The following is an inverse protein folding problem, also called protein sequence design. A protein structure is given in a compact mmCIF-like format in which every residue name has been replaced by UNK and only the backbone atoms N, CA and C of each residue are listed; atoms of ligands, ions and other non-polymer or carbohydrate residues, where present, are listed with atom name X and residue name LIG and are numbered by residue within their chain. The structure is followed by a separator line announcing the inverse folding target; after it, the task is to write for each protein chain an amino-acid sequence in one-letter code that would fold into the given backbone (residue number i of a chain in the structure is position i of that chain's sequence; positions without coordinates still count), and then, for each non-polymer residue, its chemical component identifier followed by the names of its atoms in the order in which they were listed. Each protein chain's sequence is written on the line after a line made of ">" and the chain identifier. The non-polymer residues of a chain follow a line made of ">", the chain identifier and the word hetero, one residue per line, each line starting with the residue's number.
data_IF_618812287777
#
_entry.id   IF_618812287777
#
_cell.length_a   1.000
_cell.length_b   1.000
_cell.length_c   1.000
_cell.angle_alpha   90.00
_cell.angle_beta   90.00
_cell.angle_gamma   90.00
#
_symmetry.space_group_name_H-M   'P 1'
#
loop_
_entity.id
_entity.type
_entity.pdbx_description
1 polymer ?
#
# COMPACT_ATOMS: atom_id res chain seq x y z
N UNK A 1 -19.07 -37.15 -57.29
CA UNK A 1 -19.99 -35.62 -56.91
C UNK A 1 -18.97 -35.54 -55.24
N UNK A 2 -17.72 -35.83 -55.22
CA UNK A 2 -17.03 -35.03 -54.30
C UNK A 2 -17.36 -34.02 -53.55
N UNK A 3 -17.92 -33.99 -52.64
CA UNK A 3 -17.75 -32.60 -51.80
C UNK A 3 -16.61 -32.33 -50.95
N UNK A 4 -15.61 -32.19 -51.40
CA UNK A 4 -14.47 -31.68 -50.27
C UNK A 4 -15.07 -30.60 -49.31
N UNK A 5 -14.48 -30.65 -47.91
CA UNK A 5 -15.18 -30.23 -46.73
C UNK A 5 -14.93 -28.78 -46.67
N UNK A 6 -15.95 -27.78 -46.01
CA UNK A 6 -15.98 -26.61 -45.96
C UNK A 6 -15.44 -26.15 -44.60
N UNK A 7 -14.74 -27.39 -43.61
CA UNK A 7 -14.61 -27.07 -42.86
C UNK A 7 -12.88 -26.48 -42.95
N UNK A 8 -12.17 -25.82 -41.94
CA UNK A 8 -10.73 -25.80 -41.96
C UNK A 8 -10.33 -26.79 -40.91
N UNK A 9 -9.26 -26.91 -41.54
CA UNK A 9 -8.72 -28.18 -40.78
C UNK A 9 -7.92 -28.08 -38.90
N UNK A 10 -7.62 -26.51 -39.08
CA UNK A 10 -7.48 -26.38 -37.88
C UNK A 10 -8.61 -25.38 -36.85
N UNK A 11 -9.66 -25.82 -37.35
CA UNK A 11 -10.87 -25.31 -36.72
C UNK A 11 -11.90 -26.34 -35.81
N UNK A 12 -11.93 -25.87 -34.58
CA UNK A 12 -12.41 -26.42 -33.44
C UNK A 12 -13.69 -27.17 -33.95
N UNK A 13 -14.55 -27.36 -34.78
CA UNK A 13 -15.52 -28.12 -35.35
C UNK A 13 -15.25 -28.77 -36.36
N UNK A 14 -13.69 -29.04 -36.80
CA UNK A 14 -13.44 -29.84 -38.01
C UNK A 14 -13.37 -31.08 -38.20
N UNK A 15 -13.89 -31.73 -36.86
CA UNK A 15 -14.53 -32.95 -36.96
C UNK A 15 -16.04 -33.19 -37.08
N UNK A 16 -16.98 -32.39 -37.31
CA UNK A 16 -17.95 -31.98 -38.08
C UNK A 16 -18.19 -31.94 -39.08
N UNK A 17 -18.66 -33.14 -39.95
CA UNK A 17 -19.00 -33.45 -41.66
C UNK A 17 -19.60 -32.39 -42.38
N UNK A 18 -20.72 -31.88 -41.36
CA UNK A 18 -21.54 -30.80 -41.98
C UNK A 18 -21.67 -29.43 -41.15
N UNK A 19 -20.01 -29.38 -41.17
CA UNK A 19 -19.60 -27.82 -40.37
C UNK A 19 -18.98 -27.04 -42.03
N UNK A 20 -19.44 -25.90 -41.72
CA UNK A 20 -18.73 -24.68 -42.61
C UNK A 20 -18.62 -23.44 -41.87
N UNK A 21 -17.03 -23.63 -41.70
CA UNK A 21 -16.12 -22.53 -41.13
C UNK A 21 -16.98 -21.26 -41.57
N UNK A 22 -17.45 -20.15 -40.01
CA UNK A 22 -17.75 -19.08 -40.66
C UNK A 22 -16.98 -18.22 -39.78
N UNK A 23 -16.64 -16.79 -40.05
CA UNK A 23 -15.87 -15.90 -39.46
C UNK A 23 -14.96 -15.68 -38.57
N UNK A 24 -16.22 -16.22 -38.01
CA UNK A 24 -15.74 -16.50 -36.21
C UNK A 24 -14.67 -17.50 -35.74
N UNK A 25 -14.96 -18.84 -36.87
CA UNK A 25 -13.80 -19.68 -37.05
C UNK A 25 -12.59 -19.16 -37.99
N UNK A 26 -12.50 -18.32 -38.28
CA UNK A 26 -11.24 -17.74 -39.04
C UNK A 26 -10.65 -17.27 -37.92
N UNK A 27 -11.32 -15.89 -37.24
CA UNK A 27 -10.72 -15.21 -35.98
C UNK A 27 -10.03 -16.23 -35.34
N UNK A 28 -10.75 -17.13 -34.46
CA UNK A 28 -9.75 -18.12 -33.41
C UNK A 28 -8.74 -18.98 -33.87
N UNK A 29 -8.97 -18.94 -35.22
CA UNK A 29 -7.45 -19.96 -35.90
C UNK A 29 -6.10 -18.71 -36.01
N UNK A 30 -6.39 -17.46 -36.57
CA UNK A 30 -5.88 -16.58 -36.63
C UNK A 30 -5.03 -16.18 -35.34
N UNK A 31 -6.13 -15.88 -33.96
CA UNK A 31 -5.62 -15.72 -32.96
C UNK A 31 -4.40 -16.69 -32.28
N UNK A 32 -4.85 -18.34 -32.25
CA UNK A 32 -3.98 -19.47 -32.25
C UNK A 32 -2.74 -19.20 -32.68
N UNK A 33 -2.73 -18.92 -34.34
CA UNK A 33 -1.48 -18.42 -34.97
C UNK A 33 -0.47 -17.79 -34.94
N UNK A 34 -1.07 -16.41 -34.23
CA UNK A 34 -0.34 -15.82 -33.91
C UNK A 34 0.28 -15.55 -32.32
N UNK A 35 -0.72 -16.50 -31.58
CA UNK A 35 0.23 -17.00 -29.99
C UNK A 35 1.02 -18.05 -30.57
N UNK A 36 1.35 -18.79 -31.72
CA UNK A 36 2.24 -19.33 -31.68
C UNK A 36 3.89 -19.04 -31.96
N UNK A 37 3.46 -17.97 -33.18
CA UNK A 37 4.50 -16.79 -33.76
C UNK A 37 5.22 -16.18 -32.45
N UNK A 38 4.35 -15.75 -31.63
CA UNK A 38 5.06 -14.81 -30.15
C UNK A 38 6.04 -15.68 -29.68
N UNK A 39 6.00 -17.22 -29.56
CA UNK A 39 6.71 -18.18 -29.01
C UNK A 39 8.36 -18.23 -29.67
N UNK A 40 8.43 -17.49 -30.52
CA UNK A 40 9.88 -17.62 -30.98
C UNK A 40 11.18 -16.96 -30.93
N UNK A 41 10.26 -15.73 -30.19
CA UNK A 41 11.93 -14.72 -30.14
C UNK A 41 11.17 -14.21 -28.51
N UNK A 42 12.24 -15.29 -27.72
CA UNK A 42 12.39 -15.19 -26.11
C UNK A 42 13.89 -15.88 -25.89
N UNK A 43 15.06 -15.58 -26.44
CA UNK A 43 16.37 -15.60 -25.88
C UNK A 43 17.32 -16.79 -25.34
N UNK A 44 17.05 -17.73 -26.14
CA UNK A 44 18.13 -18.63 -25.81
C UNK A 44 19.55 -18.25 -25.95
N UNK A 45 20.03 -17.84 -24.56
CA UNK A 45 21.34 -17.30 -23.77
C UNK A 45 21.07 -17.12 -22.25
N UNK A 46 20.75 -17.63 -21.74
CA UNK A 46 20.46 -17.40 -20.03
C UNK A 46 21.10 -19.23 -19.47
N UNK A 47 22.27 -19.01 -19.07
CA UNK A 47 22.81 -19.94 -17.91
C UNK A 47 21.14 -20.86 -16.69
N UNK A 48 21.13 -21.69 -16.53
CA UNK A 48 19.61 -21.99 -15.22
C UNK A 48 20.05 -20.85 -14.41
N UNK A 49 19.15 -20.37 -13.77
CA UNK A 49 18.84 -19.69 -12.84
C UNK A 49 18.90 -20.69 -11.88
N UNK A 50 18.85 -20.15 -10.98
CA UNK A 50 19.70 -21.27 -9.38
C UNK A 50 18.27 -20.82 -8.54
N UNK A 51 17.57 -22.34 -8.51
CA UNK A 51 16.72 -23.33 -7.87
C UNK A 51 15.77 -21.58 -6.72
N UNK A 52 14.66 -21.67 -7.01
CA UNK A 52 13.90 -20.73 -6.17
C UNK A 52 13.07 -21.36 -4.75
N UNK A 53 14.19 -22.37 -4.53
CA UNK A 53 13.80 -22.68 -3.12
C UNK A 53 14.32 -22.72 -1.80
N UNK A 54 13.58 -22.53 -0.81
CA UNK A 54 14.77 -21.54 -0.02
C UNK A 54 15.09 -22.90 0.71
N UNK A 55 16.68 -22.88 1.25
CA UNK A 55 17.32 -23.64 1.57
C UNK A 55 16.33 -24.56 3.20
N UNK A 56 16.40 -23.58 4.11
CA UNK A 56 15.26 -23.91 5.30
C UNK A 56 14.01 -24.47 4.75
N UNK A 57 13.61 -24.76 4.00
CA UNK A 57 11.96 -25.05 3.23
C UNK A 57 12.01 -26.57 3.81
N UNK A 58 10.73 -26.93 4.32
CA UNK A 58 10.91 -28.73 4.99
C UNK A 58 10.46 -28.93 3.08
N UNK A 59 10.11 -28.37 3.06
CA UNK A 59 10.00 -29.04 0.99
C UNK A 59 10.96 -28.91 0.20
N UNK A 60 12.43 -28.78 0.41
CA UNK A 60 13.18 -28.05 0.08
C UNK A 60 13.88 -29.33 -0.80
N UNK A 61 13.77 -30.73 -0.49
CA UNK A 61 13.93 -31.86 -0.78
C UNK A 61 13.36 -32.17 -2.28
N UNK A 62 12.21 -31.23 -2.24
CA UNK A 62 11.27 -31.94 -3.44
C UNK A 62 12.18 -30.95 -5.25
N UNK A 63 12.39 -31.73 -6.12
CA UNK A 63 12.75 -30.87 -7.01
C UNK A 63 12.48 -29.91 -7.70
N UNK A 64 10.59 -30.30 -7.35
CA UNK A 64 9.66 -29.39 -8.17
C UNK A 64 8.70 -28.85 -7.37
N UNK A 65 9.40 -28.06 -6.09
CA UNK A 65 8.65 -27.35 -5.06
C UNK A 65 9.28 -26.01 -5.23
N UNK A 66 8.00 -25.04 -5.38
CA UNK A 66 8.52 -23.48 -5.39
C UNK A 66 8.20 -22.88 -3.99
N UNK A 67 8.50 -22.56 -3.03
CA UNK A 67 8.51 -21.89 -1.96
C UNK A 67 7.34 -20.61 -2.29
N UNK A 68 6.10 -21.10 -1.29
CA UNK A 68 4.50 -20.05 -1.34
C UNK A 68 5.34 -19.37 0.17
N UNK A 69 4.51 -18.16 0.14
CA UNK A 69 4.20 -17.37 0.99
C UNK A 69 4.43 -18.02 2.59
N UNK A 70 3.54 -18.89 2.41
CA UNK A 70 3.26 -20.17 3.57
C UNK A 70 4.61 -20.69 3.98
N UNK A 71 5.63 -21.20 3.18
CA UNK A 71 7.01 -21.50 3.25
C UNK A 71 7.60 -20.52 3.89
N UNK A 72 7.86 -18.93 3.60
CA UNK A 72 8.49 -18.40 4.10
C UNK A 72 8.11 -17.78 5.53
N UNK A 73 6.91 -17.65 5.48
CA UNK A 73 6.04 -17.52 7.06
C UNK A 73 7.00 -18.80 7.97
N UNK A 74 6.64 -19.59 7.41
CA UNK A 74 6.83 -20.94 8.75
C UNK A 74 8.50 -20.90 8.89
N UNK A 75 8.96 -20.57 7.45
CA UNK A 75 10.88 -19.99 8.14
C UNK A 75 10.79 -19.03 8.79
N UNK A 76 10.27 -17.55 8.45
CA UNK A 76 10.60 -16.78 9.73
C UNK A 76 10.29 -17.05 11.06
N UNK A 77 9.26 -17.59 11.48
CA UNK A 77 8.87 -18.64 12.56
C UNK A 77 9.53 -19.07 13.73
N UNK A 78 10.62 -20.01 12.70
CA UNK A 78 11.30 -21.00 13.02
C UNK A 78 12.65 -20.30 13.52
N UNK A 79 12.98 -19.14 12.27
CA UNK A 79 14.46 -18.38 12.70
C UNK A 79 13.85 -17.60 14.11
N UNK A 80 12.74 -17.05 14.67
CA UNK A 80 12.13 -16.26 15.72
C UNK A 80 12.67 -17.42 16.53
N UNK A 81 11.75 -18.40 16.71
CA UNK A 81 12.44 -19.47 17.72
C UNK A 81 13.59 -20.00 18.09
N UNK A 82 14.39 -20.17 17.02
CA UNK A 82 16.06 -20.26 17.47
C UNK A 82 16.48 -19.13 17.92
N UNK A 83 16.48 -17.86 17.62
CA UNK A 83 16.96 -16.63 18.13
C UNK A 83 15.85 -16.82 19.38
N UNK A 84 15.32 -16.92 20.27
CA UNK A 84 14.97 -16.94 21.56
C UNK A 84 15.73 -17.61 22.19
N UNK A 85 15.50 -19.37 21.37
CA UNK A 85 16.28 -20.50 22.11
C UNK A 85 17.83 -20.30 22.32
N UNK A 86 18.38 -19.61 21.77
CA UNK A 86 19.71 -19.06 21.47
C UNK A 86 19.94 -17.86 22.61
N UNK A 87 18.93 -16.93 22.93
CA UNK A 87 18.97 -15.98 24.02
C UNK A 87 19.18 -16.83 25.27
N UNK A 88 18.19 -17.77 25.40
CA UNK A 88 17.67 -18.53 26.83
C UNK A 88 19.23 -19.52 27.14
N UNK A 89 20.09 -19.80 25.47
CA UNK A 89 21.20 -20.59 26.16
C UNK A 89 22.30 -19.51 26.53
N UNK A 90 22.48 -18.32 26.46
CA UNK A 90 23.11 -17.34 26.72
C UNK A 90 23.31 -17.19 28.42
N UNK A 91 21.91 -17.92 29.27
CA UNK A 91 21.65 -17.52 30.11
C UNK A 91 22.29 -18.77 31.36
N UNK A 92 22.16 -19.51 30.57
CA UNK A 92 22.62 -21.34 31.21
C UNK A 92 24.28 -21.53 31.62
N UNK A 93 24.70 -21.09 30.59
CA UNK A 93 26.64 -20.80 30.58
C UNK A 93 27.62 -20.54 31.33
N UNK A 94 26.68 -19.54 32.24
CA UNK A 94 27.18 -19.12 33.60
C UNK A 94 26.61 -19.67 34.68
N UNK A 95 26.14 -20.56 35.23
CA UNK A 95 25.27 -21.74 35.89
C UNK A 95 26.05 -22.64 36.02
N UNK A 96 27.34 -23.55 35.90
CA UNK A 96 27.84 -24.52 36.09
C UNK A 96 28.90 -24.09 37.31
N UNK A 97 29.24 -22.74 37.67
CA UNK A 97 29.87 -22.68 38.81
C UNK A 97 29.39 -21.53 39.75
N UNK A 98 28.31 -22.23 40.79
CA UNK A 98 28.25 -21.59 41.94
C UNK A 98 27.05 -21.89 42.84
N UNK A 99 26.70 -22.97 42.87
CA UNK A 99 25.90 -23.29 43.96
C UNK A 99 26.51 -24.22 44.87
N UNK A 100 26.49 -23.76 45.88
CA UNK A 100 26.54 -24.33 47.61
C UNK A 100 26.91 -23.10 48.79
N UNK A 101 25.74 -22.84 49.12
CA UNK A 101 25.34 -22.91 50.24
C UNK A 101 24.45 -20.76 50.40
N UNK A 102 23.29 -21.29 50.71
CA UNK A 102 22.10 -20.64 51.22
C UNK A 102 22.41 -19.90 52.70
N UNK A 103 22.25 -18.68 53.34
CA UNK A 103 21.87 -18.14 54.31
C UNK A 103 21.24 -16.78 54.26
N UNK A 104 20.33 -16.43 55.34
CA UNK A 104 19.79 -15.75 55.13
C UNK A 104 20.54 -14.75 55.52
N UNK A 105 20.52 -13.24 55.27
CA UNK A 105 19.85 -11.98 55.93
C UNK A 105 19.44 -10.71 55.34
N UNK A 106 18.48 -10.45 55.74
CA UNK A 106 17.34 -8.89 55.48
C UNK A 106 18.34 -7.84 55.54
N UNK A 107 17.94 -6.74 54.73
CA UNK A 107 18.66 -5.53 55.13
C UNK A 107 18.59 -4.31 53.82
N UNK A 108 16.83 -3.82 53.29
CA UNK A 108 17.14 -2.14 53.11
C UNK A 108 18.07 -1.44 52.40
N UNK A 109 17.47 -1.20 51.16
CA UNK A 109 18.40 -0.19 50.05
C UNK A 109 18.16 1.13 50.20
N UNK A 110 19.00 1.72 51.10
CA UNK A 110 18.94 2.79 51.32
C UNK A 110 19.42 3.71 49.97
N UNK A 111 18.84 4.58 49.29
CA UNK A 111 19.34 5.65 48.10
C UNK A 111 20.36 6.33 49.01
N UNK A 112 21.32 6.02 48.82
CA UNK A 112 22.55 7.24 48.75
C UNK A 112 22.39 8.49 47.61
N UNK A 113 21.86 9.44 47.80
CA UNK A 113 22.78 10.96 46.96
C UNK A 113 23.59 11.44 48.06
N UNK A 114 24.82 10.84 47.62
CA UNK A 114 26.08 11.79 47.39
C UNK A 114 26.43 12.69 47.55
N UNK A 115 26.31 14.10 48.49
CA UNK A 115 26.77 15.16 47.91
C UNK A 115 27.95 15.31 48.43
N UNK A 116 28.61 16.64 47.92
CA UNK A 116 30.21 16.21 47.88
C UNK A 116 31.00 16.64 49.13
N UNK A 117 30.24 16.47 50.36
CA UNK A 117 30.73 17.23 51.57
C UNK A 117 30.11 16.46 52.56
N UNK A 118 30.74 15.28 52.58
CA UNK A 118 31.23 14.69 54.09
C UNK A 118 32.61 13.82 54.23
N UNK A 119 33.16 14.60 54.74
CA UNK A 119 34.50 13.43 54.70
C UNK A 119 34.24 11.96 55.38
N UNK A 120 34.44 10.77 54.77
CA UNK A 120 34.99 9.71 55.59
C UNK A 120 36.16 9.59 56.49
N UNK A 121 36.05 9.64 57.82
CA UNK A 121 36.96 9.89 58.97
C UNK A 121 37.81 8.43 58.96
N UNK A 122 38.43 7.62 58.29
CA UNK A 122 39.06 6.37 58.23
C UNK A 122 39.92 6.37 57.31
N UNK A 123 40.01 6.56 56.27
CA UNK A 123 40.59 6.18 54.62
C UNK A 123 42.18 6.51 54.68
N UNK A 124 42.85 5.95 54.78
CA UNK A 124 44.38 6.32 54.24
C UNK A 124 44.53 6.60 53.54
N UNK A 125 45.38 8.15 53.16
CA UNK A 125 45.72 8.78 51.86
C UNK A 125 45.74 8.35 50.64
N UNK A 126 46.22 7.09 50.81
CA UNK A 126 46.26 6.28 49.56
C UNK A 126 45.19 5.51 49.35
N UNK A 127 44.09 4.92 50.18
CA UNK A 127 42.46 4.64 49.93
C UNK A 127 42.25 5.56 49.17
N UNK A 128 42.26 6.72 49.81
CA UNK A 128 41.19 7.74 49.39
C UNK A 128 41.80 8.20 47.90
N UNK A 129 43.08 8.43 47.58
CA UNK A 129 43.76 8.29 45.68
C UNK A 129 43.05 7.20 45.39
N UNK A 130 42.90 5.68 45.82
CA UNK A 130 42.27 4.48 45.20
C UNK A 130 40.96 4.69 45.15
N UNK A 131 39.98 5.23 45.68
CA UNK A 131 39.09 5.68 45.39
C UNK A 131 38.57 6.84 44.44
N UNK A 132 39.46 8.13 44.58
CA UNK A 132 39.52 8.80 43.53
C UNK A 132 39.92 8.11 42.04
N UNK A 133 40.83 7.48 41.95
CA UNK A 133 40.99 7.01 40.71
C UNK A 133 39.83 6.11 40.05
N UNK A 134 38.95 5.12 41.28
CA UNK A 134 38.12 3.94 40.71
C UNK A 134 36.71 5.25 40.02
N UNK A 135 36.34 6.17 41.22
CA UNK A 135 35.25 7.51 40.57
C UNK A 135 35.69 7.81 39.09
N UNK A 136 37.12 8.07 38.75
CA UNK A 136 37.34 8.64 37.52
C UNK A 136 37.36 7.27 36.40
N UNK A 137 37.66 6.53 36.72
CA UNK A 137 37.69 4.74 35.72
C UNK A 137 36.60 4.71 35.59
N UNK A 138 35.22 4.55 36.67
CA UNK A 138 33.97 4.27 35.97
C UNK A 138 33.44 5.41 35.76
N UNK A 139 33.37 7.29 36.23
CA UNK A 139 33.31 8.27 35.16
C UNK A 139 34.08 8.02 33.52
N UNK A 140 35.42 7.85 33.31
CA UNK A 140 36.03 7.50 31.85
C UNK A 140 35.02 5.92 31.06
N UNK A 141 34.72 5.32 31.80
CA UNK A 141 33.90 3.97 31.33
C UNK A 141 32.32 4.60 30.97
N UNK A 142 31.72 5.19 31.74
CA UNK A 142 30.15 6.08 31.36
C UNK A 142 30.22 6.64 30.34
N UNK A 143 31.79 7.23 30.18
CA UNK A 143 31.81 8.33 29.16
C UNK A 143 32.15 7.71 27.86
N UNK A 144 32.79 6.80 28.44
CA UNK A 144 33.62 6.17 26.85
C UNK A 144 32.27 5.34 26.15
N UNK A 145 30.64 4.59 27.58
CA UNK A 145 29.96 4.08 26.85
C UNK A 145 28.94 5.05 25.79
N UNK A 146 28.34 6.43 26.61
CA UNK A 146 27.75 7.38 26.36
C UNK A 146 28.44 7.83 24.68
N UNK A 147 29.47 7.70 24.61
CA UNK A 147 29.99 7.94 23.40
C UNK A 147 30.04 6.94 22.76
N UNK A 148 30.06 6.13 22.64
CA UNK A 148 29.83 4.63 21.90
C UNK A 148 28.57 4.46 21.56
N UNK A 149 27.57 4.85 22.36
CA UNK A 149 26.24 4.92 22.00
C UNK A 149 25.57 5.82 21.05
N UNK A 150 26.39 7.26 21.53
CA UNK A 150 26.21 8.11 20.21
C UNK A 150 26.83 8.48 18.87
N UNK A 151 27.74 7.51 18.72
CA UNK A 151 28.19 7.38 17.21
C UNK A 151 27.28 6.18 16.95
N UNK A 152 26.94 4.56 17.56
CA UNK A 152 25.65 4.21 17.13
C UNK A 152 24.88 4.73 16.70
N UNK A 153 24.12 5.81 17.71
CA UNK A 153 22.78 6.36 17.36
C UNK A 153 23.06 7.50 16.07
N UNK A 154 24.46 7.61 15.54
CA UNK A 154 24.71 8.99 14.38
C UNK A 154 24.86 7.32 13.32
N UNK A 155 25.24 6.00 13.31
CA UNK A 155 25.61 5.74 12.38
C UNK A 155 23.92 4.71 12.19
N UNK A 156 23.58 4.56 12.72
CA UNK A 156 22.39 3.88 13.18
C UNK A 156 21.12 5.35 12.13
N UNK A 157 20.91 4.84 10.87
CA UNK A 157 20.12 6.03 9.91
C UNK A 157 18.52 5.92 11.30
N UNK A 158 18.19 7.29 11.35
CA UNK A 158 16.85 7.15 12.25
C UNK A 158 15.79 6.53 11.23
N UNK A 159 15.80 5.53 12.02
CA UNK A 159 14.53 5.09 11.38
C UNK A 159 13.13 5.59 11.43
N UNK A 160 12.86 6.18 9.91
CA UNK A 160 12.10 7.30 9.65
C UNK A 160 10.67 5.93 9.75
N UNK A 161 10.05 6.15 10.71
CA UNK A 161 8.68 5.09 10.78
C UNK A 161 7.76 6.50 9.94
N UNK A 162 7.45 5.53 8.72
CA UNK A 162 6.98 6.56 7.84
C UNK A 162 6.14 6.66 8.42
N UNK A 163 5.33 7.85 8.79
CA UNK A 163 4.45 8.72 9.73
C UNK A 163 4.96 9.88 10.74
N UNK A 164 6.48 9.58 11.13
CA UNK A 164 7.06 10.69 12.45
C UNK A 164 6.78 12.31 11.36
N UNK A 165 7.28 12.67 10.31
CA UNK A 165 6.69 13.67 9.61
C UNK A 165 5.33 14.28 9.98
N UNK A 166 4.63 13.37 9.73
CA UNK A 166 2.94 13.89 9.62
C UNK A 166 2.86 14.51 10.91
N UNK A 167 3.32 13.70 12.01
CA UNK A 167 2.84 13.21 13.63
C UNK A 167 3.66 14.93 14.01
N UNK A 168 4.57 14.98 13.52
CA UNK A 168 5.85 16.31 14.12
C UNK A 168 4.83 17.40 13.40
N UNK A 169 4.45 17.61 12.41
CA UNK A 169 4.00 18.53 11.73
C UNK A 169 2.74 18.81 12.32
N UNK A 170 1.80 17.68 12.72
CA UNK A 170 0.63 18.08 13.89
C UNK A 170 0.87 18.60 14.93
N UNK A 171 2.13 18.48 15.66
CA UNK A 171 2.29 18.84 16.77
C UNK A 171 2.83 19.72 16.97
N UNK A 172 3.82 20.44 16.16
CA UNK A 172 4.05 21.85 15.61
C UNK A 172 2.63 23.10 15.56
N UNK A 173 1.61 22.24 14.72
CA UNK A 173 0.55 22.80 14.22
C UNK A 173 -0.38 23.15 15.14
N UNK A 174 -0.56 21.99 16.38
CA UNK A 174 -0.85 22.38 17.81
C UNK A 174 -0.49 23.14 18.62
N UNK A 175 1.27 23.30 18.63
CA UNK A 175 2.05 24.50 19.64
C UNK A 175 2.16 25.85 19.06
N UNK A 176 1.80 25.90 17.51
CA UNK A 176 1.61 27.36 16.95
C UNK A 176 -0.06 27.74 17.29
N UNK A 177 -1.02 26.70 17.20
CA UNK A 177 -2.46 26.99 17.98
C UNK A 177 -2.50 27.20 19.02
N UNK A 178 -1.91 26.45 20.13
CA UNK A 178 -1.94 26.75 21.14
C UNK A 178 -1.38 28.16 22.00
N UNK A 179 0.02 28.49 21.14
CA UNK A 179 0.56 29.82 21.42
C UNK A 179 -0.37 30.85 21.06
N UNK A 180 -1.37 30.77 19.65
CA UNK A 180 -1.97 32.07 19.42
C UNK A 180 -3.50 31.68 20.52
N UNK A 181 -3.70 30.20 20.62
CA UNK A 181 -4.40 30.46 22.09
C UNK A 181 -4.31 31.30 23.26
N UNK A 182 -2.95 30.72 23.86
CA UNK A 182 -2.77 31.02 25.02
C UNK A 182 -2.26 32.61 25.15
N UNK A 183 -2.04 33.06 23.98
CA UNK A 183 -1.21 34.56 24.13
C UNK A 183 -3.27 35.36 23.39
N UNK A 184 -4.20 34.86 23.67
CA UNK A 184 -5.51 35.42 23.49
C UNK A 184 -6.41 35.02 24.93
N UNK A 185 -5.65 34.22 25.74
CA UNK A 185 -6.22 33.45 26.71
C UNK A 185 -7.32 32.77 26.59
N UNK A 186 -7.39 31.97 25.55
CA UNK A 186 -8.47 31.13 25.24
C UNK A 186 -8.17 29.78 25.17
N UNK A 187 -8.98 28.74 25.28
CA UNK A 187 -9.03 27.28 25.91
C UNK A 187 -8.83 26.32 24.25
N UNK A 188 -8.15 25.54 24.17
CA UNK A 188 -8.05 24.36 23.07
C UNK A 188 -9.31 24.12 22.31
N UNK A 189 -10.42 24.46 23.31
CA UNK A 189 -11.98 23.82 23.12
C UNK A 189 -12.20 25.36 22.42
N UNK A 190 -12.16 26.35 22.54
CA UNK A 190 -12.98 27.61 21.63
C UNK A 190 -11.52 28.18 20.83
N UNK A 191 -10.70 26.82 20.07
CA UNK A 191 -9.87 27.73 19.20
C UNK A 191 -10.70 27.84 17.63
N UNK A 192 -12.29 27.61 17.67
CA UNK A 192 -12.94 27.94 16.53
C UNK A 192 -13.30 29.46 16.57
N UNK A 193 -13.10 30.33 17.83
CA UNK A 193 -13.38 31.52 17.96
C UNK A 193 -12.50 32.72 17.08
N UNK A 194 -11.17 32.08 16.68
CA UNK A 194 -10.40 32.92 16.24
C UNK A 194 -10.43 32.82 14.67
N UNK A 195 -11.01 31.82 14.10
CA UNK A 195 -11.41 31.39 12.80
C UNK A 195 -12.02 32.66 11.96
N UNK A 196 -11.20 33.54 11.24
CA UNK A 196 -12.23 34.20 10.30
C UNK A 196 -13.36 33.80 9.80
N UNK A 197 -14.81 34.70 9.00
CA UNK A 197 -15.81 34.21 8.77
C UNK A 197 -15.32 33.73 7.27
N UNK A 198 -14.18 34.14 6.35
CA UNK A 198 -14.04 33.39 5.67
C UNK A 198 -12.93 32.27 5.58
N UNK A 199 -12.67 32.03 6.20
CA UNK A 199 -11.73 30.81 6.92
C UNK A 199 -12.65 29.84 7.27
N UNK A 200 -13.69 29.96 8.24
CA UNK A 200 -14.98 29.38 8.88
C UNK A 200 -15.38 28.53 7.08
N UNK A 201 -15.73 29.55 6.17
CA UNK A 201 -16.91 29.11 5.11
C UNK A 201 -15.95 28.14 4.39
N UNK A 202 -14.25 28.65 3.91
CA UNK A 202 -13.84 27.53 3.26
C UNK A 202 -13.12 26.15 3.83
N UNK A 203 -13.78 26.04 5.07
CA UNK A 203 -13.63 24.77 5.70
C UNK A 203 -14.99 23.71 5.75
N UNK A 204 -15.82 24.73 5.61
CA UNK A 204 -17.31 24.32 5.56
C UNK A 204 -17.11 23.86 4.32
N UNK A 205 -16.77 24.33 3.04
CA UNK A 205 -17.20 24.21 1.36
C UNK A 205 -16.06 22.40 1.46
N UNK A 206 -15.11 23.23 1.90
CA UNK A 206 -14.31 22.02 2.01
C UNK A 206 -15.05 20.51 2.80
N UNK A 207 -15.34 20.24 3.40
CA UNK A 207 -16.84 19.14 4.56
C UNK A 207 -17.83 19.30 3.43
N UNK A 208 -18.27 19.60 2.51
CA UNK A 208 -19.52 20.18 1.80
C UNK A 208 -18.98 19.18 0.36
N UNK A 209 -18.94 17.81 0.67
CA UNK A 209 -18.60 16.75 -0.67
C UNK A 209 -20.11 17.16 -1.55
N UNK A 210 -19.91 17.05 -2.96
CA UNK A 210 -20.73 17.08 -3.80
C UNK A 210 -21.18 15.45 -3.88
N UNK A 211 -22.66 15.55 -3.89
CA UNK A 211 -22.80 13.91 -3.76
C UNK A 211 -22.42 13.30 -4.99
N UNK A 212 -22.15 11.91 -4.18
CA UNK A 212 -21.13 11.10 -5.67
C UNK A 212 -22.59 10.78 -6.86
N UNK A 213 -22.50 11.00 -7.98
CA UNK A 213 -23.21 10.36 -9.03
C UNK A 213 -24.37 8.78 -8.33
N UNK A 214 -25.26 8.61 -8.04
CA UNK A 214 -25.67 7.10 -7.66
C UNK A 214 -26.16 6.17 -8.83
N UNK A 215 -25.96 5.16 -9.08
CA UNK A 215 -26.68 4.16 -9.83
C UNK A 215 -26.28 4.22 -11.64
N UNK A 216 -27.30 4.65 -12.58
CA UNK A 216 -27.44 5.13 -13.47
C UNK A 216 -27.14 6.73 -14.13
N UNK A 217 -26.86 7.64 -12.62
CA UNK A 217 -26.89 8.95 -13.13
C UNK A 217 -25.91 9.36 -13.32
N UNK A 218 -24.59 8.55 -13.65
CA UNK A 218 -23.13 8.12 -13.89
C UNK A 218 -23.04 8.72 -15.51
N UNK A 219 -24.63 8.12 -15.90
CA UNK A 219 -24.82 8.67 -17.48
C UNK A 219 -25.10 9.73 -17.81
N UNK A 220 -25.55 11.10 -17.03
CA UNK A 220 -26.40 11.45 -17.15
C UNK A 220 -24.80 12.92 -17.95
N UNK A 221 -26.05 14.02 -18.61
CA UNK A 221 -25.59 15.05 -19.25
C UNK A 221 -24.70 15.42 -18.26
N UNK A 222 -25.05 15.80 -17.33
CA UNK A 222 -24.39 16.72 -15.86
C UNK A 222 -23.28 16.55 -15.32
N UNK A 223 -23.15 14.91 -15.26
CA UNK A 223 -21.96 14.22 -14.90
C UNK A 223 -21.03 13.66 -15.89
N UNK A 224 -21.31 13.73 -17.18
CA UNK A 224 -20.01 13.83 -18.33
C UNK A 224 -19.78 15.40 -18.43
N UNK A 225 -20.45 16.54 -18.33
CA UNK A 225 -20.00 17.60 -18.08
C UNK A 225 -18.90 18.10 -16.80
N UNK A 226 -19.19 17.35 -15.91
CA UNK A 226 -18.42 17.43 -14.68
C UNK A 226 -17.46 16.93 -14.84
N UNK A 227 -17.21 15.83 -15.40
CA UNK A 227 -15.88 15.17 -15.84
C UNK A 227 -14.93 15.71 -16.83
N UNK A 228 -15.91 16.18 -18.19
CA UNK A 228 -15.10 17.38 -18.86
C UNK A 228 -14.69 18.45 -18.30
N UNK A 229 -15.60 19.11 -17.14
CA UNK A 229 -14.66 20.46 -16.45
C UNK A 229 -13.76 19.56 -15.65
N UNK A 230 -13.81 18.72 -14.95
CA UNK A 230 -12.45 18.04 -14.05
C UNK A 230 -11.11 18.12 -15.20
N UNK A 231 -11.39 17.42 -16.55
CA UNK A 231 -10.45 17.26 -17.50
C UNK A 231 -9.94 18.73 -17.84
N UNK A 232 -11.11 19.61 -18.28
CA UNK A 232 -9.89 21.00 -18.59
C UNK A 232 -9.65 21.32 -17.23
N UNK A 233 -9.78 21.48 -16.18
CA UNK A 233 -8.94 21.78 -14.99
C UNK A 233 -7.41 21.06 -15.38
N UNK A 234 -7.42 20.27 -15.38
CA UNK A 234 -6.03 19.44 -15.63
C UNK A 234 -5.00 20.00 -16.65
N UNK A 235 -5.50 20.12 -17.82
CA UNK A 235 -4.66 21.03 -19.10
C UNK A 235 -4.49 21.93 -18.98
N UNK A 236 -2.73 21.87 -18.47
CA UNK A 236 -1.93 22.95 -18.28
C UNK A 236 -1.84 24.02 -20.02
N UNK A 237 -1.94 24.96 -20.09
CA UNK A 237 -1.92 25.78 -20.74
C UNK A 237 -0.75 26.70 -21.17
N UNK A 238 0.07 26.28 -22.42
CA UNK A 238 1.48 27.32 -22.33
C UNK A 238 0.62 28.66 -22.99
N UNK A 239 1.02 29.64 -22.19
CA UNK A 239 0.30 31.17 -22.76
C UNK A 239 1.72 31.64 -23.84
N UNK A 240 2.84 31.11 -23.73
CA UNK A 240 3.65 32.09 -24.61
C UNK A 240 3.83 30.63 -26.00
N UNK A 241 3.63 29.76 -25.91
CA UNK A 241 3.50 28.95 -27.12
C UNK A 241 2.30 29.51 -27.66
N UNK A 242 1.01 29.82 -27.58
CA UNK A 242 -0.10 30.60 -27.57
C UNK A 242 0.25 31.71 -28.84
N UNK A 243 0.85 32.70 -27.58
CA UNK A 243 1.16 33.99 -27.90
C UNK A 243 2.00 33.64 -29.95
N UNK A 244 3.13 32.66 -29.66
CA UNK A 244 4.06 32.25 -30.97
C UNK A 244 2.90 32.08 -32.01
N UNK A 245 2.03 31.02 -31.57
CA UNK A 245 1.22 30.76 -32.71
C UNK A 245 0.65 31.71 -33.30
N UNK A 246 -0.40 32.69 -32.57
CA UNK A 246 -1.13 33.99 -32.71
C UNK A 246 -0.03 35.16 -33.70
N UNK A 247 1.04 35.22 -33.51
CA UNK A 247 1.59 35.99 -34.20
C UNK A 247 2.10 35.16 -35.05
N UNK A 248 2.67 33.89 -35.86
CA UNK A 248 2.76 32.88 -36.78
C UNK A 248 1.52 33.01 -37.77
N UNK A 249 0.44 33.22 -37.46
CA UNK A 249 -0.79 33.21 -38.31
C UNK A 249 -1.80 34.18 -38.53
N UNK A 250 -1.74 34.59 -39.77
CA UNK A 250 -2.75 36.14 -39.72
C UNK A 250 -4.49 35.80 -39.80
N UNK A 251 -4.43 34.13 -40.22
CA UNK A 251 -5.98 33.78 -40.09
C UNK A 251 -5.82 33.33 -38.52
N UNK A 252 -5.63 33.14 -37.33
CA UNK A 252 -5.37 32.68 -35.83
C UNK A 252 -7.15 32.36 -35.50
N UNK A 253 -7.67 33.74 -35.59
CA UNK A 253 -9.22 33.34 -35.25
C UNK A 253 -10.21 33.18 -36.82
N UNK A 254 -10.27 31.81 -36.77
CA UNK A 254 -11.01 31.22 -37.81
C UNK A 254 -12.05 31.21 -37.68
N UNK A 255 -13.19 31.59 -38.70
CA UNK A 255 -14.73 31.50 -38.51
C UNK A 255 -14.96 30.15 -38.98
N UNK A 256 -16.33 30.02 -38.97
CA UNK A 256 -16.86 28.37 -39.07
C UNK A 256 -16.32 27.96 -40.86
N UNK A 257 -16.41 29.07 -41.79
CA UNK A 257 -16.35 29.03 -43.32
C UNK A 257 -15.01 29.14 -43.34
N UNK A 258 -13.59 28.77 -42.74
CA UNK A 258 -12.43 28.92 -43.22
C UNK A 258 -12.44 27.60 -44.09
N UNK A 259 -11.66 28.00 -44.63
CA UNK A 259 -11.20 26.63 -45.83
C UNK A 259 -9.72 26.11 -45.12
N UNK A 260 -9.10 26.25 -44.01
CA UNK A 260 -8.09 26.06 -43.62
C UNK A 260 -7.86 24.70 -42.87
N UNK A 261 -9.84 24.40 -42.55
CA UNK A 261 -9.98 23.51 -41.91
C UNK A 261 -9.80 22.10 -42.61
N UNK A 262 -8.81 21.07 -42.19
CA UNK A 262 -8.27 19.82 -42.81
C UNK A 262 -6.96 20.19 -43.24
N UNK A 263 -5.98 20.85 -42.87
CA UNK A 263 -4.85 21.03 -43.52
C UNK A 263 -3.96 20.56 -41.89
N UNK A 264 -3.38 19.67 -42.18
CA UNK A 264 -2.76 19.33 -41.05
C UNK A 264 -1.43 19.63 -40.11
N UNK A 265 -1.26 20.70 -39.37
CA UNK A 265 -0.98 21.46 -38.66
C UNK A 265 0.48 20.36 -38.41
N UNK A 266 1.85 20.33 -38.06
CA UNK A 266 2.60 19.98 -37.73
C UNK A 266 2.38 19.86 -36.11
N UNK A 267 2.22 19.43 -35.19
CA UNK A 267 1.84 20.17 -33.79
C UNK A 267 3.24 18.94 -33.09
N UNK A 268 4.01 19.86 -32.18
CA UNK A 268 4.98 19.16 -31.31
C UNK A 268 4.79 17.86 -31.20
N UNK A 269 5.78 16.69 -30.99
CA UNK A 269 5.45 15.34 -30.70
C UNK A 269 4.89 15.45 -28.99
N UNK A 270 5.95 16.71 -28.41
CA UNK A 270 5.43 16.76 -26.78
C UNK A 270 3.69 16.57 -26.69
N UNK A 271 3.07 17.30 -27.30
CA UNK A 271 1.66 17.46 -27.03
C UNK A 271 0.77 16.39 -27.32
N UNK A 272 1.47 15.53 -28.76
CA UNK A 272 1.28 14.43 -28.88
C UNK A 272 1.09 13.51 -27.08
N UNK A 273 2.46 13.27 -26.76
CA UNK A 273 2.92 12.34 -25.65
C UNK A 273 1.72 12.89 -24.82
N UNK A 274 1.98 14.07 -24.33
CA UNK A 274 1.09 14.32 -23.49
C UNK A 274 -0.33 13.89 -23.49
N UNK A 275 -1.50 14.35 -24.61
CA UNK A 275 -2.36 13.76 -25.09
C UNK A 275 -2.52 12.10 -24.74
N UNK A 276 -1.61 11.80 -25.32
CA UNK A 276 -1.69 9.96 -25.27
C UNK A 276 -1.21 9.86 -24.00
N UNK A 277 -0.57 10.35 -22.61
CA UNK A 277 -0.50 10.19 -21.31
C UNK A 277 -1.92 10.40 -20.67
N UNK A 278 -2.92 11.38 -21.11
CA UNK A 278 -3.97 11.59 -20.86
C UNK A 278 -5.20 10.34 -20.96
N UNK A 279 -4.89 9.53 -22.46
CA UNK A 279 -5.68 8.54 -22.68
C UNK A 279 -5.62 7.44 -22.16
N UNK A 280 -4.34 7.20 -21.57
CA UNK A 280 -3.70 6.20 -20.82
C UNK A 280 -4.54 6.15 -19.53
N UNK A 281 -4.40 7.12 -18.79
CA UNK A 281 -4.52 7.94 -17.22
C UNK A 281 -6.13 7.15 -17.61
N UNK A 282 -6.49 8.31 -17.89
CA UNK A 282 -8.56 7.44 -18.45
C UNK A 282 -8.60 6.18 -18.96
N UNK A 283 -7.75 5.25 -19.48
CA UNK A 283 -7.86 3.97 -19.60
C UNK A 283 -7.81 3.45 -18.15
N UNK A 284 -6.83 3.93 -17.36
CA UNK A 284 -6.47 3.16 -15.88
C UNK A 284 -7.62 3.43 -15.06
N UNK A 285 -8.31 4.54 -14.96
CA UNK A 285 -9.30 4.82 -14.35
C UNK A 285 -10.47 4.31 -14.47
N UNK A 286 -10.71 3.94 -15.82
CA UNK A 286 -12.11 3.18 -16.12
C UNK A 286 -11.53 1.60 -15.43
N UNK A 287 -10.70 0.76 -15.93
CA UNK A 287 -10.30 -0.30 -15.96
C UNK A 287 -10.10 -0.31 -14.04
N UNK A 288 -10.28 0.87 -13.29
CA UNK A 288 -10.00 0.81 -11.92
C UNK A 288 -11.87 0.94 -11.40
N UNK A 289 -12.29 1.45 -12.43
CA UNK A 289 -13.97 1.90 -11.84
C UNK A 289 -14.68 0.80 -10.98
N UNK A 290 -14.64 -0.27 -11.94
CA UNK A 290 -15.11 -1.61 -11.09
C UNK A 290 -13.96 -2.44 -10.53
N UNK A 291 -14.43 -1.67 -8.96
CA UNK A 291 -13.35 -2.80 -7.90
C UNK A 291 -13.56 -4.19 -7.57
N UNK A 292 -12.92 -4.88 -7.65
CA UNK A 292 -13.13 -6.38 -7.35
C UNK A 292 -13.63 -6.53 -5.64
N UNK A 293 -14.75 -6.64 -5.06
CA UNK A 293 -14.62 -7.07 -3.60
C UNK A 293 -13.96 -7.92 -2.54
N UNK A 294 -12.75 -7.96 -2.17
CA UNK A 294 -12.47 -9.02 -1.35
C UNK A 294 -13.38 -9.76 -0.91
N UNK A 295 -12.86 -11.41 -0.77
CA UNK A 295 -13.39 -12.36 -0.61
C UNK A 295 -12.92 -12.56 0.88
N UNK A 296 -13.66 -13.31 1.60
CA UNK A 296 -13.90 -13.42 3.46
C UNK A 296 -14.03 -14.77 3.43
N UNK A 297 -13.03 -15.53 3.10
CA UNK A 297 -13.34 -16.91 3.82
C UNK A 297 -14.02 -17.31 4.62
N UNK A 298 -14.19 -16.68 5.81
CA UNK A 298 -15.24 -17.18 6.75
C UNK A 298 -17.07 -16.73 6.54
N UNK A 299 -16.75 -16.36 5.32
CA UNK A 299 -18.28 -16.47 4.73
C UNK A 299 -18.60 -17.80 4.50
N UNK A 300 -20.02 -18.02 4.61
CA UNK A 300 -20.25 -20.02 4.27
C UNK A 300 -20.54 -19.21 2.56
N UNK A 301 -19.82 -20.58 2.00
CA UNK A 301 -19.65 -20.42 0.26
C UNK A 301 -21.29 -21.08 0.03
N UNK A 302 -22.16 -20.20 -0.37
CA UNK A 302 -23.34 -20.75 -1.20
C UNK A 302 -23.35 -21.25 -2.64
N UNK A 303 -22.26 -21.23 -3.16
CA UNK A 303 -22.32 -21.12 -4.77
C UNK A 303 -20.82 -22.46 -4.65
N UNK A 304 -21.20 -23.17 -6.32
CA UNK A 304 -20.21 -24.26 -6.62
C UNK A 304 -19.23 -23.81 -7.24
N UNK A 305 -19.49 -22.52 -8.33
CA UNK A 305 -18.74 -21.97 -8.90
C UNK A 305 -18.69 -20.40 -9.12
N UNK A 306 -18.06 -19.35 -9.68
CA UNK A 306 -17.83 -18.22 -10.04
C UNK A 306 -19.39 -17.74 -10.93
N UNK A 307 -19.66 -18.42 -11.59
CA UNK A 307 -20.73 -17.79 -11.96
C UNK A 307 -22.24 -17.83 -11.35
N UNK A 308 -22.10 -18.79 -10.30
CA UNK A 308 -23.16 -19.08 -9.88
C UNK A 308 -23.18 -18.16 -8.46
N UNK A 309 -21.80 -18.28 -7.75
CA UNK A 309 -21.86 -16.52 -6.79
C UNK A 309 -22.44 -15.93 -7.41
N UNK A 310 -21.96 -14.88 -8.82
CA UNK A 310 -22.41 -13.85 -9.34
C UNK A 310 -23.93 -14.00 -9.48
N UNK A 311 -24.38 -15.24 -9.79
CA UNK A 311 -26.15 -14.97 -9.89
C UNK A 311 -26.91 -14.61 -8.32
N UNK A 312 -25.90 -15.79 -7.76
CA UNK A 312 -26.58 -15.37 -5.87
C UNK A 312 -26.47 -14.37 -5.26
N UNK A 313 -25.18 -13.72 -5.59
CA UNK A 313 -24.90 -12.30 -5.44
C UNK A 313 -26.10 -11.17 -5.88
N UNK A 314 -26.43 -11.92 -7.28
CA UNK A 314 -28.02 -10.81 -7.91
C UNK A 314 -29.16 -10.93 -7.14
N UNK A 315 -29.14 -11.98 -6.85
CA UNK A 315 -30.56 -12.13 -6.37
C UNK A 315 -30.58 -11.49 -5.01
N UNK A 316 -29.05 -11.93 -4.32
CA UNK A 316 -29.31 -11.46 -2.92
C UNK A 316 -29.64 -9.81 -3.24
N UNK A 317 -29.13 -9.53 -4.25
CA UNK A 317 -29.17 -7.83 -3.97
C UNK A 317 -30.81 -7.19 -4.73
N UNK A 318 -31.27 -8.28 -5.33
CA UNK A 318 -32.88 -7.87 -5.77
C UNK A 318 -33.63 -8.28 -4.51
N UNK A 319 -34.09 -9.78 -3.98
CA UNK A 319 -34.71 -10.19 -3.10
C UNK A 319 -34.31 -10.10 -1.95
N UNK A 320 -33.28 -9.89 -1.54
CA UNK A 320 -32.59 -10.18 -0.04
C UNK A 320 -32.88 -9.03 1.04
N UNK A 321 -33.98 -7.98 0.77
CA UNK A 321 -34.57 -7.38 1.49
C UNK A 321 -35.64 -7.73 1.73
N UNK A 322 -36.29 -8.81 1.26
CA UNK A 322 -37.78 -9.16 1.55
C UNK A 322 -37.55 -10.82 1.70
N UNK A 323 -36.44 -11.53 1.53
CA UNK A 323 -35.94 -12.98 1.88
C UNK A 323 -35.80 -12.79 3.34
N UNK A 324 -35.29 -12.16 3.86
CA UNK A 324 -34.47 -11.79 5.73
C UNK A 324 -35.67 -12.34 6.67
N UNK A 325 -36.32 -12.81 6.51
CA UNK A 325 -36.87 -13.57 7.41
C UNK A 325 -36.89 -15.04 7.43
N UNK A 326 -37.04 -15.13 5.70
CA UNK A 326 -37.06 -16.61 5.67
C UNK A 326 -35.53 -17.30 5.73
N UNK A 327 -34.14 -15.95 5.79
CA UNK A 327 -33.17 -16.19 5.85
C UNK A 327 -32.81 -16.40 7.78
N UNK A 328 -33.14 -15.84 8.22
CA UNK A 328 -33.12 -15.67 9.91
C UNK A 328 -33.71 -16.93 10.11
N UNK A 329 -34.77 -17.75 9.48
CA UNK A 329 -35.85 -18.88 10.29
C UNK A 329 -34.98 -19.91 9.74
N UNK A 330 -34.06 -20.07 8.47
CA UNK A 330 -33.04 -21.02 8.20
C UNK A 330 -31.60 -21.01 9.02
N UNK A 331 -31.74 -19.72 9.43
CA UNK A 331 -30.58 -20.05 10.22
C UNK A 331 -30.81 -19.81 11.97
N UNK A 332 -32.34 -20.42 12.19
CA UNK A 332 -32.87 -20.45 13.79
C UNK A 332 -32.86 -22.41 13.59
N UNK A 333 -32.91 -22.57 12.81
CA UNK A 333 -33.30 -24.00 12.15
C UNK A 333 -34.77 -24.46 12.02
N UNK A 334 -35.38 -23.25 11.07
CA UNK A 334 -37.00 -24.08 10.51
C UNK A 334 -37.79 -24.15 11.34
N UNK A 335 -37.71 -23.64 13.12
CA UNK A 335 -38.48 -23.90 13.81
C UNK A 335 -39.87 -22.80 13.75
N UNK A 336 -41.12 -22.99 13.52
CA UNK A 336 -42.25 -21.57 13.84
C UNK A 336 -41.80 -20.85 14.99
N UNK A 337 -42.17 -19.92 15.27
CA UNK A 337 -42.91 -19.12 16.16
C UNK A 337 -44.33 -19.68 16.59
N UNK A 338 -44.29 -20.67 18.28
CA UNK A 338 -45.62 -20.54 18.54
C UNK A 338 -46.19 -19.15 19.07
#
# INVERSE_FOLDING_TARGET
>A
MEGAGKAHPDCINASNPYHECVEYCFKRIAEAKSHADEGENEDSSKEPEERTVHPDCVNASNPYHECSEYCFKRISEAKDQIERNESDIQEDDITSSFNGANQNDSGDAHHVQNDPESGNPNLTEKQKKLFEMRLKMNEARKANQMAMVAEKKKMEAPSEARGISKQKWLEERKKKIGKLLDSNGLDMSKAYMLDTQEMAEAKYKKWEKDPSPYGWDVFNQKTLYNAHKKRVKNIECDMEAYNEAKEADPEFYREASSLQYGKATKIPEENIDRMVKELQDREAKRKSFSRRRKFHEEKDIDSINDRNEHFNKKIERAFGKYTLEIKNNLERGTALPD
#
